data_IF_463451985027
#
_entry.id   IF_463451985027
#
_cell.length_a   1.000
_cell.length_b   1.000
_cell.length_c   1.000
_cell.angle_alpha   90.00
_cell.angle_beta   90.00
_cell.angle_gamma   90.00
#
_symmetry.space_group_name_H-M   'P 1'
#
loop_
_entity.id
_entity.type
_entity.pdbx_description
1 polymer ?
#
# COMPACT_ATOMS: atom_id res chain seq x y z
N UNK A 1 -22.44 -11.53 -9.52
CA UNK A 1 -22.71 -11.47 -10.84
C UNK A 1 -23.56 -9.78 -11.08
N UNK A 2 -24.34 -9.36 -10.07
CA UNK A 2 -24.74 -7.76 -10.65
C UNK A 2 -23.96 -6.81 -10.44
N UNK A 3 -22.59 -7.08 -9.39
CA UNK A 3 -21.80 -6.26 -8.85
C UNK A 3 -20.12 -6.20 -9.66
N UNK A 4 -19.87 -7.36 -10.79
CA UNK A 4 -18.94 -7.63 -12.15
C UNK A 4 -19.33 -6.56 -12.85
N UNK A 5 -20.85 -6.31 -13.05
CA UNK A 5 -21.31 -5.02 -13.72
C UNK A 5 -20.70 -3.83 -13.73
N UNK A 6 -20.74 -3.02 -12.68
CA UNK A 6 -20.34 -1.88 -12.06
C UNK A 6 -18.70 -1.52 -12.37
N UNK A 7 -18.17 -1.66 -13.55
CA UNK A 7 -16.54 -1.69 -13.84
C UNK A 7 -16.64 -0.34 -14.38
N UNK A 8 -16.24 1.07 -14.12
CA UNK A 8 -15.69 2.49 -14.68
C UNK A 8 -15.30 1.52 -16.45
N UNK A 9 -16.29 2.29 -17.57
CA UNK A 9 -15.76 1.65 -18.72
C UNK A 9 -16.61 2.55 -19.47
N UNK A 10 -15.79 2.99 -20.32
CA UNK A 10 -16.89 3.88 -21.73
C UNK A 10 -17.88 3.08 -22.49
N UNK A 11 -18.89 3.26 -22.56
CA UNK A 11 -20.46 2.71 -22.57
C UNK A 11 -20.55 3.01 -24.33
N UNK A 12 -21.51 2.57 -25.53
CA UNK A 12 -21.15 2.60 -26.36
C UNK A 12 -21.66 4.21 -26.96
N UNK A 13 -22.37 5.00 -26.06
CA UNK A 13 -22.67 6.80 -26.36
C UNK A 13 -21.82 7.36 -25.92
N UNK A 14 -20.22 6.89 -25.68
CA UNK A 14 -19.77 7.51 -25.30
C UNK A 14 -19.78 8.01 -23.34
N UNK A 15 -20.64 7.69 -22.96
CA UNK A 15 -20.71 7.74 -21.76
C UNK A 15 -20.10 7.30 -20.79
N UNK A 16 -19.26 7.58 -19.29
CA UNK A 16 -18.74 6.66 -18.72
C UNK A 16 -19.58 6.37 -17.75
N UNK A 17 -19.36 4.42 -17.44
CA UNK A 17 -20.08 3.98 -16.56
C UNK A 17 -19.63 4.45 -15.09
N UNK A 18 -20.68 4.90 -13.93
CA UNK A 18 -20.26 5.52 -12.65
C UNK A 18 -19.39 4.12 -11.90
N UNK A 19 -18.48 4.19 -11.16
CA UNK A 19 -18.15 3.12 -10.53
C UNK A 19 -18.56 3.22 -9.01
N UNK A 20 -18.99 1.81 -8.86
CA UNK A 20 -19.63 1.14 -7.05
C UNK A 20 -18.27 0.48 -6.51
N UNK A 21 -17.67 1.49 -5.45
CA UNK A 21 -17.20 0.54 -4.65
C UNK A 21 -17.64 0.47 -3.43
N UNK A 22 -16.98 -1.13 -3.29
CA UNK A 22 -17.23 -1.39 -1.34
C UNK A 22 -15.93 -1.68 -1.01
N UNK A 23 -16.39 -0.39 0.25
CA UNK A 23 -15.35 -0.88 1.19
C UNK A 23 -15.20 -1.30 2.29
N UNK A 24 -14.55 -2.79 2.51
CA UNK A 24 -15.41 -4.08 3.61
C UNK A 24 -14.11 -4.04 4.86
N UNK A 25 -14.17 -3.43 5.89
CA UNK A 25 -13.78 -3.39 7.36
C UNK A 25 -14.18 -4.13 8.65
N UNK A 26 -13.89 -4.91 9.12
CA UNK A 26 -14.08 -5.79 10.04
C UNK A 26 -13.59 -4.92 11.72
N UNK A 27 -14.38 -4.28 11.88
CA UNK A 27 -13.72 -3.16 13.13
C UNK A 27 -14.62 -3.92 14.28
N UNK A 28 -14.67 -3.53 15.85
CA UNK A 28 -14.43 -3.87 16.89
C UNK A 28 -16.02 -3.21 16.85
N UNK A 29 -17.25 -3.92 16.87
CA UNK A 29 -18.40 -2.93 17.46
C UNK A 29 -18.85 -2.98 18.98
N UNK A 30 -19.09 -2.24 19.80
CA UNK A 30 -19.25 -2.52 21.10
C UNK A 30 -21.13 -2.13 20.66
N UNK A 31 -21.73 -2.81 21.85
CA UNK A 31 -23.16 -2.65 22.17
C UNK A 31 -23.97 -1.01 21.90
N UNK A 32 -24.93 -1.41 21.41
CA UNK A 32 -25.33 0.69 21.76
C UNK A 32 -25.28 0.94 22.90
N UNK A 33 -25.17 0.06 24.11
CA UNK A 33 -25.83 0.55 25.21
C UNK A 33 -24.14 1.39 25.77
N UNK A 34 -22.97 1.17 25.24
CA UNK A 34 -21.42 1.50 25.50
C UNK A 34 -20.95 2.56 24.64
N UNK A 35 -22.38 3.27 24.14
CA UNK A 35 -21.40 4.46 23.90
C UNK A 35 -21.10 3.92 21.83
N UNK A 36 -20.45 5.04 21.30
CA UNK A 36 -20.22 5.00 19.89
C UNK A 36 -18.55 4.07 20.05
N UNK A 37 -19.04 3.47 19.03
CA UNK A 37 -17.82 2.74 18.50
C UNK A 37 -15.96 3.53 18.52
N UNK A 38 -15.12 3.37 19.10
CA UNK A 38 -13.82 3.97 19.26
C UNK A 38 -13.30 2.65 17.87
N UNK A 39 -12.34 3.28 17.47
CA UNK A 39 -11.48 3.28 16.77
C UNK A 39 -9.92 3.07 16.96
N UNK A 40 -9.30 1.35 17.15
CA UNK A 40 -7.92 1.34 17.50
C UNK A 40 -7.16 2.37 16.30
N UNK A 41 -5.95 2.82 16.30
CA UNK A 41 -5.20 3.51 15.60
C UNK A 41 -4.74 2.66 14.52
N UNK A 42 -4.48 1.37 14.56
CA UNK A 42 -4.47 0.22 13.49
C UNK A 42 -5.84 0.22 12.62
N UNK A 43 -7.16 0.10 13.18
CA UNK A 43 -8.34 0.20 12.69
C UNK A 43 -8.33 1.68 11.48
N UNK A 44 -7.87 2.35 11.77
CA UNK A 44 -7.98 3.64 11.22
C UNK A 44 -6.67 4.23 10.19
N UNK A 45 -5.68 3.24 10.67
CA UNK A 45 -4.31 2.81 9.50
C UNK A 45 -5.27 2.48 8.44
N UNK A 46 -6.20 1.16 8.81
CA UNK A 46 -6.57 0.57 7.66
C UNK A 46 -7.34 0.97 6.98
N UNK A 47 -8.54 1.99 7.57
CA UNK A 47 -9.40 2.34 7.02
C UNK A 47 -9.05 3.68 5.73
N UNK A 48 -7.34 4.46 5.99
CA UNK A 48 -7.01 5.05 5.47
C UNK A 48 -6.45 4.44 3.95
N UNK A 49 -5.79 3.43 4.42
CA UNK A 49 -5.32 2.77 3.16
C UNK A 49 -6.48 2.22 2.45
N UNK A 50 -7.10 1.55 3.12
CA UNK A 50 -8.77 1.35 2.05
C UNK A 50 -9.02 1.99 1.17
N UNK A 51 -9.47 3.40 1.79
CA UNK A 51 -9.64 4.59 1.53
C UNK A 51 -8.87 5.35 0.38
N UNK A 52 -7.42 4.89 0.21
CA UNK A 52 -6.85 5.18 -0.78
C UNK A 52 -6.76 4.23 -2.79
N UNK A 53 -7.31 3.04 -1.94
CA UNK A 53 -7.78 1.57 -2.86
C UNK A 53 -9.24 2.71 -3.70
N UNK A 54 -10.32 3.05 -2.44
CA UNK A 54 -11.13 3.59 -3.03
C UNK A 54 -11.21 4.73 -3.76
N UNK A 55 -10.56 5.41 -3.13
CA UNK A 55 -10.50 6.76 -4.06
C UNK A 55 -9.71 6.69 -6.04
N UNK A 56 -8.36 5.43 -6.02
CA UNK A 56 -8.23 5.23 -6.99
C UNK A 56 -8.63 4.63 -7.76
N UNK A 57 -9.65 3.61 -7.26
CA UNK A 57 -11.02 3.18 -7.89
C UNK A 57 -12.21 4.37 -8.69
N UNK A 58 -11.90 5.10 -7.81
CA UNK A 58 -13.28 6.30 -8.64
C UNK A 58 -13.07 7.54 -8.95
N UNK A 59 -11.82 7.81 -8.59
CA UNK A 59 -11.02 8.60 -9.81
C UNK A 59 -10.61 7.99 -11.36
N UNK A 60 -9.99 7.00 -11.51
CA UNK A 60 -9.97 6.23 -12.23
C UNK A 60 -11.20 5.88 -13.60
N UNK A 61 -10.58 6.57 -14.30
CA UNK A 61 -11.36 6.96 -15.89
C UNK A 61 -10.76 6.03 -17.03
N UNK A 62 -10.73 4.81 -17.63
CA UNK A 62 -10.08 4.57 -18.34
C UNK A 62 -11.34 3.67 -19.42
N UNK A 63 -11.21 3.54 -20.29
CA UNK A 63 -11.98 3.17 -21.90
C UNK A 63 -12.60 1.87 -21.40
N UNK A 64 -11.26 0.86 -20.88
CA UNK A 64 -11.78 -0.56 -21.08
C UNK A 64 -11.47 -0.75 -19.80
N UNK A 65 -12.69 -2.01 -18.99
CA UNK A 65 -13.10 -2.69 -17.88
C UNK A 65 -12.27 -3.33 -17.82
N UNK A 66 -11.16 -4.08 -18.11
CA UNK A 66 -9.41 -4.63 -17.34
C UNK A 66 -8.44 -3.81 -17.03
N UNK A 67 -8.61 -2.33 -17.54
CA UNK A 67 -7.64 -1.55 -16.54
C UNK A 67 -8.51 -0.65 -15.50
N UNK A 68 -9.79 -0.75 -15.52
CA UNK A 68 -10.37 0.39 -14.32
C UNK A 68 -10.33 -0.04 -12.89
N UNK A 69 -9.90 1.26 -12.41
CA UNK A 69 -9.61 1.08 -10.59
C UNK A 69 -8.36 0.96 -10.57
N UNK A 70 -8.41 0.01 -9.45
CA UNK A 70 -7.12 -1.05 -9.34
C UNK A 70 -6.51 -2.25 -10.11
N UNK A 71 -6.79 -2.20 -11.21
CA UNK A 71 -6.20 -3.12 -11.85
C UNK A 71 -5.29 -3.02 -12.67
N UNK A 72 -4.46 -2.61 -12.25
CA UNK A 72 -3.02 -1.61 -12.88
C UNK A 72 -1.87 -3.10 -12.54
N UNK A 73 -0.74 -2.34 -12.35
CA UNK A 73 0.44 -3.29 -12.52
C UNK A 73 0.31 -3.38 -10.51
N UNK A 74 1.05 -4.54 -10.32
CA UNK A 74 0.89 -4.92 -9.15
C UNK A 74 2.02 -4.28 -8.28
N UNK A 75 3.22 -4.06 -8.67
CA UNK A 75 4.42 -3.01 -7.60
C UNK A 75 4.16 -1.39 -8.35
N UNK A 76 2.28 -1.22 -8.12
CA UNK A 76 1.95 -0.01 -8.00
C UNK A 76 0.95 0.54 -7.16
N UNK A 77 -0.43 -0.90 -7.18
CA UNK A 77 -1.74 -0.57 -7.18
C UNK A 77 -1.33 -0.30 -5.70
N UNK A 78 -0.17 -0.53 -4.36
CA UNK A 78 -0.97 -0.08 -3.28
C UNK A 78 0.09 1.50 -2.98
N UNK A 79 0.79 2.09 -3.97
CA UNK A 79 0.96 3.66 -3.79
C UNK A 79 0.05 4.55 -3.40
N UNK A 80 -1.08 4.43 -4.06
CA UNK A 80 -2.36 4.77 -3.21
C UNK A 80 -2.49 5.05 -1.67
N UNK A 81 -2.86 3.58 -1.82
CA UNK A 81 -3.51 3.30 -0.06
C UNK A 81 -2.35 3.38 1.21
N UNK A 82 -1.10 3.31 0.37
CA UNK A 82 0.11 3.72 1.62
C UNK A 82 0.51 5.11 1.60
N UNK A 83 -0.07 6.03 0.83
CA UNK A 83 0.23 7.46 0.44
C UNK A 83 -0.62 7.98 1.52
N UNK A 84 -1.97 7.62 1.40
CA UNK A 84 -3.10 7.93 2.71
C UNK A 84 -2.90 7.56 4.22
N UNK A 85 -1.59 6.44 3.91
CA UNK A 85 -1.18 6.01 5.63
C UNK A 85 -0.70 7.09 6.05
N UNK A 86 0.45 7.70 4.71
CA UNK A 86 1.53 9.38 5.00
C UNK A 86 0.48 10.37 5.99
N UNK A 87 -0.81 10.50 5.21
CA UNK A 87 -1.44 11.20 5.63
C UNK A 87 -1.79 11.31 6.77
N UNK A 88 -2.28 9.81 7.55
CA UNK A 88 -2.34 9.90 9.41
C UNK A 88 -1.48 10.40 9.98
N UNK A 89 -0.04 10.53 9.40
CA UNK A 89 0.82 10.77 10.46
C UNK A 89 0.93 12.34 10.58
N UNK A 90 0.36 13.14 9.64
CA UNK A 90 0.23 14.58 10.09
C UNK A 90 -0.68 14.82 10.89
N UNK A 91 -0.50 15.97 11.73
CA UNK A 91 -0.57 16.33 12.65
C UNK A 91 -2.21 17.49 11.98
N UNK A 92 -2.00 18.12 11.34
CA UNK A 92 -2.60 18.82 10.38
C UNK A 92 -3.83 17.78 10.03
N UNK A 93 -3.60 16.63 9.33
CA UNK A 93 -4.69 15.85 8.95
C UNK A 93 -5.28 15.30 9.78
N UNK A 94 -5.08 14.96 10.93
CA UNK A 94 -5.68 14.39 12.16
C UNK A 94 -6.60 15.64 12.74
N UNK A 95 -5.76 16.96 12.94
CA UNK A 95 -6.95 17.79 13.23
C UNK A 95 -8.26 17.64 12.78
N UNK A 96 -8.44 17.12 11.43
CA UNK A 96 -9.86 17.63 10.82
C UNK A 96 -10.88 16.60 11.31
N UNK A 97 -10.17 15.42 12.12
CA UNK A 97 -11.62 14.69 12.55
C UNK A 97 -11.19 14.29 14.06
N UNK A 98 -9.92 14.88 14.73
CA UNK A 98 -10.00 14.91 15.95
C UNK A 98 -10.65 16.10 16.95
N UNK A 99 -11.37 15.72 17.72
CA UNK A 99 -12.04 16.53 18.50
C UNK A 99 -11.11 17.70 19.41
N UNK A 100 -11.72 18.55 19.40
CA UNK A 100 -10.57 20.22 20.11
C UNK A 100 -9.94 19.39 21.77
N UNK A 101 -11.33 18.44 22.09
CA UNK A 101 -11.19 17.95 23.24
C UNK A 101 -10.19 16.36 23.67
N UNK A 102 -10.09 16.45 22.60
CA UNK A 102 -9.47 14.55 22.39
C UNK A 102 -8.13 14.70 22.26
N UNK A 103 -7.09 15.84 23.25
CA UNK A 103 -6.10 15.99 22.79
C UNK A 103 -5.04 14.60 23.39
N UNK A 104 -5.38 13.64 23.53
CA UNK A 104 -5.30 11.96 24.30
C UNK A 104 -5.17 11.50 22.47
N UNK A 105 -5.82 11.90 21.70
CA UNK A 105 -5.72 11.12 20.26
C UNK A 105 -5.08 11.78 19.51
N UNK A 106 -4.68 13.58 19.32
CA UNK A 106 -3.69 13.97 19.12
C UNK A 106 -2.53 13.58 19.72
N UNK A 107 -2.10 13.24 20.51
CA UNK A 107 -0.91 13.02 21.54
C UNK A 107 -0.44 11.29 20.53
N UNK A 108 -1.17 10.62 20.58
CA UNK A 108 -1.44 9.02 20.45
C UNK A 108 -1.28 9.03 18.71
N UNK A 109 -1.30 10.03 18.04
CA UNK A 109 -1.35 10.20 16.23
C UNK A 109 -0.26 10.69 16.24
N UNK A 110 0.10 11.46 16.73
CA UNK A 110 1.62 12.32 16.58
C UNK A 110 2.38 11.76 16.86
N UNK A 111 2.42 10.52 17.85
CA UNK A 111 3.46 10.06 18.78
C UNK A 111 3.90 8.45 18.31
N UNK A 112 2.95 7.87 17.93
CA UNK A 112 2.70 6.30 17.40
C UNK A 112 4.03 6.06 17.09
N UNK A 113 4.90 5.99 17.29
CA UNK A 113 6.15 4.97 17.07
C UNK A 113 5.64 3.59 17.35
N UNK A 114 5.87 2.55 16.66
CA UNK A 114 5.90 1.32 16.30
C UNK A 114 7.24 0.58 16.88
N UNK A 115 7.15 0.11 18.35
CA UNK A 115 8.83 -0.13 18.72
C UNK A 115 9.06 -1.18 17.71
N UNK A 116 8.11 -2.46 17.06
CA UNK A 116 7.87 -3.39 16.55
C UNK A 116 8.38 -3.10 15.04
N UNK A 117 8.56 -1.97 14.52
CA UNK A 117 8.44 -1.69 12.78
C UNK A 117 9.34 -2.39 11.95
N UNK A 118 10.57 -2.05 13.03
CA UNK A 118 12.18 -2.89 12.03
C UNK A 118 11.43 -4.58 12.53
N UNK A 119 11.05 -4.56 12.56
CA UNK A 119 11.07 -6.48 13.18
C UNK A 119 10.04 -6.69 11.88
N UNK A 120 8.48 -5.70 12.12
CA UNK A 120 7.52 -5.99 10.75
C UNK A 120 8.01 -5.82 9.37
N UNK A 121 8.94 -4.89 9.02
CA UNK A 121 9.56 -4.48 8.09
C UNK A 121 10.61 -5.56 7.49
N UNK A 122 11.38 -6.11 9.08
CA UNK A 122 12.12 -7.33 8.39
C UNK A 122 11.50 -8.80 8.14
N UNK A 123 10.01 -8.76 8.96
CA UNK A 123 8.93 -10.15 8.61
C UNK A 123 9.02 -9.49 7.18
N UNK A 124 8.32 -8.50 6.52
CA UNK A 124 7.94 -8.29 5.09
C UNK A 124 9.09 -8.48 4.08
N UNK A 125 10.08 -8.07 3.96
CA UNK A 125 10.75 -8.98 3.45
C UNK A 125 11.56 -10.49 3.19
N UNK A 126 10.99 -10.86 4.22
CA UNK A 126 11.06 -12.41 4.58
C UNK A 126 10.45 -12.72 3.74
N UNK A 127 8.91 -12.70 3.57
CA UNK A 127 8.20 -12.87 2.79
C UNK A 127 8.16 -13.02 1.49
N UNK A 128 8.60 -11.52 1.46
CA UNK A 128 8.88 -11.31 -0.42
C UNK A 128 10.02 -12.69 -0.62
N UNK A 129 11.07 -12.35 -0.04
CA UNK A 129 12.17 -13.32 -0.47
C UNK A 129 10.93 -15.01 -0.77
N UNK A 130 10.50 -15.27 0.65
CA UNK A 130 10.00 -16.64 -0.02
C UNK A 130 8.78 -16.98 -0.94
N UNK A 131 8.21 -16.14 -1.48
CA UNK A 131 7.36 -15.69 -2.13
C UNK A 131 8.06 -15.80 -3.94
N UNK A 132 9.70 -15.36 -3.65
CA UNK A 132 9.82 -15.46 -5.06
C UNK A 132 10.89 -16.90 -5.17
N UNK A 133 11.31 -17.16 -4.28
CA UNK A 133 11.52 -18.50 -3.56
C UNK A 133 10.59 -19.88 -4.03
N UNK A 134 9.40 -19.52 -4.27
CA UNK A 134 8.27 -20.59 -4.18
C UNK A 134 7.66 -20.10 -5.63
N UNK A 135 7.80 -19.07 -6.35
CA UNK A 135 7.72 -18.68 -8.16
C UNK A 135 8.83 -18.71 -8.57
N UNK A 136 10.10 -19.55 -7.95
CA UNK A 136 11.34 -19.60 -9.11
C UNK A 136 11.07 -20.87 -10.08
N UNK A 137 12.22 -21.42 -11.18
CA UNK A 137 12.25 -22.51 -11.42
C UNK A 137 12.81 -23.51 -10.28
N UNK A 138 12.90 -23.23 -9.10
CA UNK A 138 13.09 -24.25 -8.06
C UNK A 138 11.99 -25.08 -7.60
N UNK A 139 10.70 -24.16 -7.61
CA UNK A 139 9.31 -24.76 -7.22
C UNK A 139 9.10 -25.95 -8.35
N UNK A 140 10.09 -26.26 -9.49
CA UNK A 140 9.05 -26.99 -10.24
C UNK A 140 10.32 -28.58 -10.70
N UNK A 141 11.20 -28.16 -9.56
CA UNK A 141 12.06 -29.30 -9.25
C UNK A 141 11.84 -30.95 -8.55
N UNK A 142 11.85 -31.64 -8.82
CA UNK A 142 11.46 -33.05 -8.51
C UNK A 142 11.62 -33.00 -6.36
N UNK A 143 11.07 -33.50 -5.96
CA UNK A 143 11.81 -32.93 -4.34
C UNK A 143 11.57 -31.84 -4.14
N UNK A 144 10.99 -30.53 -4.58
CA UNK A 144 10.57 -29.53 -3.82
C UNK A 144 9.93 -29.21 -2.55
N UNK A 145 10.30 -28.77 -1.44
CA UNK A 145 9.98 -28.75 -0.48
C UNK A 145 9.67 -27.60 0.07
N UNK A 146 8.31 -27.19 0.00
CA UNK A 146 8.02 -25.89 0.22
C UNK A 146 8.55 -25.07 2.03
N UNK A 147 7.81 -26.52 2.97
CA UNK A 147 8.41 -26.69 4.35
C UNK A 147 9.74 -26.74 4.41
N UNK A 148 10.42 -27.30 4.10
CA UNK A 148 11.96 -27.18 4.04
C UNK A 148 12.36 -25.76 3.56
N UNK A 149 12.12 -25.51 2.80
CA UNK A 149 12.77 -23.65 2.03
C UNK A 149 11.94 -22.57 2.79
N UNK A 150 10.89 -22.48 3.77
CA UNK A 150 10.80 -21.70 4.57
C UNK A 150 11.12 -21.80 5.76
N UNK A 151 11.66 -23.03 6.47
CA UNK A 151 12.89 -23.59 7.56
C UNK A 151 14.09 -22.95 7.25
N UNK A 152 14.25 -23.22 6.05
CA UNK A 152 15.98 -22.74 4.95
C UNK A 152 16.20 -21.10 5.43
N UNK A 153 14.89 -20.78 5.19
CA UNK A 153 14.99 -18.98 4.97
C UNK A 153 15.64 -18.26 6.38
N UNK A 154 13.86 -18.62 7.71
CA UNK A 154 13.79 -18.69 9.01
C UNK A 154 15.55 -19.03 9.38
N UNK A 155 15.96 -19.97 9.18
CA UNK A 155 17.62 -19.93 9.84
C UNK A 155 18.38 -19.29 9.15
N UNK A 156 18.56 -19.10 7.73
CA UNK A 156 19.64 -18.09 6.98
C UNK A 156 19.76 -16.70 7.96
N UNK A 157 17.84 -16.27 7.95
CA UNK A 157 17.47 -14.59 7.94
C UNK A 157 16.84 -14.48 8.93
N UNK A 158 16.00 -15.17 9.48
CA UNK A 158 14.94 -14.97 10.44
C UNK A 158 15.17 -14.00 11.95
N UNK A 159 14.95 -13.38 12.49
CA UNK A 159 14.90 -12.88 13.81
C UNK A 159 14.09 -13.85 14.71
N UNK A 160 13.55 -14.76 14.01
CA UNK A 160 12.67 -15.76 15.03
C UNK A 160 12.72 -17.02 14.58
N UNK A 161 12.79 -18.37 15.08
CA UNK A 161 13.47 -19.26 14.57
C UNK A 161 12.23 -20.16 14.00
N UNK A 162 12.03 -20.71 13.25
CA UNK A 162 11.24 -21.34 12.61
C UNK A 162 10.45 -22.56 13.08
N UNK A 163 9.36 -22.77 13.68
CA UNK A 163 8.96 -23.94 14.50
C UNK A 163 8.63 -25.01 14.09
N UNK A 164 9.49 -26.21 14.20
CA UNK A 164 9.41 -27.74 13.37
C UNK A 164 7.88 -27.80 13.72
N UNK A 165 7.61 -28.86 12.91
CA UNK A 165 6.00 -29.62 12.40
C UNK A 165 5.16 -28.56 12.35
N UNK A 166 5.58 -27.21 12.08
CA UNK A 166 4.33 -26.46 11.30
C UNK A 166 4.34 -26.24 9.76
N UNK A 167 2.91 -25.66 9.17
CA UNK A 167 3.28 -25.34 7.65
C UNK A 167 2.42 -24.41 6.99
N UNK A 168 3.23 -23.35 8.30
CA UNK A 168 2.98 -21.50 8.04
C UNK A 168 2.34 -20.94 6.80
N UNK A 169 3.17 -21.50 5.69
CA UNK A 169 3.90 -21.21 4.03
C UNK A 169 1.97 -21.36 3.69
N UNK A 170 1.02 -22.73 4.51
CA UNK A 170 -0.10 -22.91 4.02
C UNK A 170 -1.52 -21.91 4.67
N UNK A 171 -1.03 -20.84 5.17
CA UNK A 171 -1.72 -19.58 5.40
C UNK A 171 -1.64 -18.33 5.07
N UNK A 172 -0.19 -18.44 4.12
CA UNK A 172 0.17 -16.92 3.62
C UNK A 172 -0.30 -17.19 1.62
N UNK A 173 -1.65 -16.31 2.12
CA UNK A 173 -2.59 -16.31 1.31
C UNK A 173 -2.28 -15.75 -0.07
N UNK A 174 -1.06 -14.65 -0.35
CA UNK A 174 -0.49 -13.91 -1.28
C UNK A 174 0.06 -14.51 -2.11
N UNK A 175 0.14 -16.17 -1.76
CA UNK A 175 0.83 -17.00 -2.46
C UNK A 175 -0.18 -17.17 -3.62
N UNK A 176 -1.24 -16.87 -3.94
CA UNK A 176 -2.29 -17.00 -4.85
C UNK A 176 -2.72 -15.91 -4.90
N UNK A 177 -2.89 -15.77 -6.92
CA UNK A 177 -3.36 -14.30 -7.01
C UNK A 177 -2.63 -13.10 -6.92
N UNK A 178 -1.57 -13.40 -6.55
CA UNK A 178 -0.70 -12.39 -5.94
C UNK A 178 0.96 -12.61 -6.07
N UNK A 179 1.09 -14.14 -6.31
CA UNK A 179 2.17 -15.08 -6.08
C UNK A 179 3.50 -13.75 -7.15
N UNK A 180 4.81 -13.97 -6.78
CA UNK A 180 5.66 -13.66 -6.97
C UNK A 180 6.13 -12.05 -7.48
N UNK A 181 4.78 -11.62 -6.65
CA UNK A 181 4.58 -10.00 -6.42
C UNK A 181 5.22 -9.31 -5.30
N UNK A 182 5.12 -10.12 -3.98
CA UNK A 182 4.94 -9.68 -2.71
C UNK A 182 5.79 -8.65 -2.22
N UNK A 183 6.99 -8.54 -3.17
CA UNK A 183 7.94 -7.27 -2.67
C UNK A 183 7.53 -5.88 -2.74
N UNK A 184 5.93 -6.02 -3.84
CA UNK A 184 5.55 -4.32 -4.25
C UNK A 184 4.92 -3.92 -3.37
N UNK A 185 4.46 -4.62 -1.84
CA UNK A 185 4.05 -3.78 -0.81
C UNK A 185 5.55 -2.92 -0.09
N UNK A 186 6.82 -3.42 -0.12
CA UNK A 186 8.26 -3.06 0.30
C UNK A 186 8.57 -1.68 -0.83
N UNK A 187 8.39 -2.10 -2.23
CA UNK A 187 8.56 -1.10 -2.90
C UNK A 187 7.76 -0.14 -3.23
N UNK A 188 6.52 -0.41 -3.07
CA UNK A 188 5.56 0.84 -3.19
C UNK A 188 5.35 2.04 -2.00
N UNK A 189 5.70 1.06 -0.42
CA UNK A 189 6.28 1.80 0.55
C UNK A 189 6.94 2.92 0.39
N UNK A 190 8.70 2.66 -0.47
CA UNK A 190 9.51 3.25 -0.87
C UNK A 190 9.10 4.69 -1.81
N UNK A 191 8.05 4.46 -2.88
CA UNK A 191 7.89 5.24 -3.90
C UNK A 191 6.69 6.16 -3.01
N UNK A 192 6.39 5.40 -2.02
CA UNK A 192 4.77 6.75 -1.67
C UNK A 192 5.66 7.45 -0.38
N UNK A 193 6.26 7.11 0.24
CA UNK A 193 7.56 7.88 0.80
C UNK A 193 7.81 8.85 0.66
N UNK A 194 8.44 8.71 -0.96
CA UNK A 194 9.19 9.58 -1.97
C UNK A 194 7.97 10.71 -2.39
N UNK A 195 6.87 10.48 -2.97
CA UNK A 195 5.79 11.10 -2.91
C UNK A 195 5.69 11.78 -2.26
N UNK A 196 5.32 11.30 -0.50
CA UNK A 196 4.60 11.92 0.34
C UNK A 196 5.65 13.17 0.74
N UNK A 197 6.93 12.82 1.24
CA UNK A 197 7.96 14.02 1.05
C UNK A 197 8.29 14.89 -0.17
N UNK A 198 7.80 14.49 -1.31
CA UNK A 198 8.24 15.82 -2.44
C UNK A 198 7.12 16.53 -2.71
N UNK A 199 5.45 15.90 -2.51
CA UNK A 199 4.89 16.78 -2.78
C UNK A 199 3.50 17.52 -1.65
N UNK A 200 3.66 16.58 -0.48
CA UNK A 200 2.69 16.54 0.93
C UNK A 200 3.43 17.01 2.37
N UNK A 201 4.76 16.51 2.62
CA UNK A 201 5.08 16.30 3.64
C UNK A 201 5.02 18.28 4.32
N UNK A 202 5.18 19.06 3.41
CA UNK A 202 5.20 20.38 3.77
C UNK A 202 3.99 21.04 4.10
N UNK A 203 2.62 20.74 3.07
CA UNK A 203 1.48 20.96 3.27
C UNK A 203 1.01 20.14 2.85
N UNK A 204 -0.04 19.34 3.76
CA UNK A 204 -0.62 18.03 3.55
C UNK A 204 -1.84 18.28 2.30
N UNK A 205 -2.65 19.39 3.06
CA UNK A 205 -3.66 19.53 2.45
C UNK A 205 -3.39 20.70 1.21
N UNK A 206 -2.55 20.50 0.79
CA UNK A 206 -2.25 21.80 -0.41
C UNK A 206 -3.25 20.94 -1.78
N UNK A 207 -4.59 21.84 -2.10
CA UNK A 207 -5.21 21.61 -3.25
C UNK A 207 -4.41 21.71 -4.63
N UNK A 208 -3.13 22.12 -4.81
CA UNK A 208 -2.83 21.88 -6.52
C UNK A 208 -2.49 20.90 -6.29
N UNK A 209 -1.61 20.31 -5.26
CA UNK A 209 -0.63 19.18 -5.53
C UNK A 209 -1.60 18.01 -5.12
N UNK A 210 -2.60 18.06 -4.61
CA UNK A 210 -3.86 17.05 -5.03
C UNK A 210 -4.21 17.12 -6.50
N UNK A 211 -4.73 18.07 -6.90
CA UNK A 211 -4.95 17.88 -8.18
C UNK A 211 -3.62 17.47 -8.94
N UNK A 212 -2.94 17.64 -8.94
CA UNK A 212 -1.59 17.39 -9.78
C UNK A 212 -1.36 15.77 -9.33
N UNK A 213 -1.43 15.25 -8.52
CA UNK A 213 -1.71 13.65 -7.94
C UNK A 213 -2.60 12.81 -8.46
N UNK A 214 -3.91 13.75 -8.18
CA UNK A 214 -5.32 13.28 -9.59
C UNK A 214 -4.83 13.30 -10.54
N UNK A 215 -4.38 14.11 -11.16
CA UNK A 215 -4.53 14.11 -12.76
C UNK A 215 -3.28 13.40 -13.38
N UNK A 216 -1.58 13.22 -12.53
CA UNK A 216 -0.28 12.18 -12.98
C UNK A 216 -1.02 10.80 -12.45
N UNK A 217 -1.72 9.86 -11.98
CA UNK A 217 -1.67 9.11 -11.38
C UNK A 217 -3.04 8.32 -11.38
N UNK A 218 -4.25 9.10 -10.30
CA UNK A 218 -5.33 8.42 -10.07
C UNK A 218 -6.45 8.34 -11.21
N UNK A 219 -6.17 9.80 -11.95
CA UNK A 219 -6.98 9.65 -13.29
C UNK A 219 -6.84 8.56 -14.45
N UNK A 220 -5.75 7.71 -14.14
CA UNK A 220 -5.30 6.54 -15.03
C UNK A 220 -5.97 5.09 -14.98
N UNK A 221 -6.55 5.19 -13.75
CA UNK A 221 -6.37 3.89 -13.11
C UNK A 221 -5.14 2.85 -13.56
N UNK A 222 -5.17 1.73 -14.45
CA UNK A 222 -4.69 0.71 -14.62
C UNK A 222 -3.85 1.62 -16.43
N UNK A 223 -4.43 2.30 -17.11
CA UNK A 223 -4.32 2.67 -18.31
C UNK A 223 -3.09 3.30 -18.98
N UNK A 224 -2.55 3.35 -17.75
CA UNK A 224 -0.85 4.01 -18.04
C UNK A 224 0.35 3.48 -17.45
N UNK A 225 0.89 3.47 -17.99
CA UNK A 225 2.18 3.14 -17.61
C UNK A 225 2.62 3.67 -16.19
N UNK A 226 2.87 3.00 -14.79
CA UNK A 226 3.05 3.40 -13.82
C UNK A 226 4.25 4.03 -13.62
N UNK A 227 5.68 3.32 -14.30
CA UNK A 227 7.19 4.21 -14.64
C UNK A 227 6.98 5.45 -14.89
N UNK A 228 6.00 5.38 -15.95
CA UNK A 228 5.99 6.94 -17.08
C UNK A 228 5.23 7.77 -15.89
N UNK A 229 4.59 7.63 -15.37
CA UNK A 229 3.29 8.35 -14.22
C UNK A 229 4.17 8.52 -13.25
N UNK A 230 5.37 8.25 -12.33
CA UNK A 230 5.82 8.39 -10.75
C UNK A 230 6.88 9.02 -12.10
N UNK A 231 7.76 8.43 -12.65
CA UNK A 231 9.04 9.61 -13.23
C UNK A 231 8.39 10.74 -13.47
N UNK A 232 7.60 11.28 -14.47
CA UNK A 232 6.92 12.48 -14.51
C UNK A 232 6.38 12.96 -13.07
N UNK A 233 5.68 12.44 -12.01
CA UNK A 233 4.80 13.00 -11.19
C UNK A 233 6.66 13.58 -10.13
N UNK A 234 7.33 12.48 -10.05
CA UNK A 234 9.06 13.19 -9.25
C UNK A 234 10.03 13.85 -10.06
N UNK A 235 9.54 14.11 -11.19
CA UNK A 235 10.25 15.11 -12.26
C UNK A 235 11.76 14.19 -12.44
N UNK A 236 12.18 13.15 -12.34
CA UNK A 236 12.92 11.81 -11.86
C UNK A 236 12.68 11.42 -13.49
N UNK A 237 13.15 11.69 -14.39
CA UNK A 237 13.35 11.02 -16.20
C UNK A 237 13.70 9.66 -15.91
N UNK A 238 14.90 9.43 -15.38
CA UNK A 238 15.51 8.19 -15.34
C UNK A 238 14.41 6.83 -14.31
N UNK A 239 13.35 7.18 -13.90
CA UNK A 239 12.38 6.07 -13.53
C UNK A 239 11.64 5.83 -15.05
N UNK A 240 11.31 6.55 -16.06
CA UNK A 240 10.41 6.55 -16.61
C UNK A 240 10.54 5.38 -18.03
N UNK A 241 11.57 4.42 -17.56
CA UNK A 241 11.97 3.28 -18.59
C UNK A 241 11.46 1.99 -17.67
N UNK A 242 11.61 1.99 -16.76
CA UNK A 242 11.27 0.90 -15.35
C UNK A 242 11.68 -0.31 -15.65
N UNK A 243 13.32 0.47 -16.29
CA UNK A 243 14.22 -1.18 -16.42
C UNK A 243 14.82 -1.24 -15.19
N UNK A 244 16.01 -2.27 -15.29
CA UNK A 244 16.82 -2.56 -13.90
C UNK A 244 17.35 -1.72 -13.27
N UNK A 245 17.45 -0.83 -14.02
CA UNK A 245 18.22 0.80 -13.05
C UNK A 245 16.95 1.14 -12.28
N UNK A 246 15.97 1.35 -12.83
CA UNK A 246 14.72 2.25 -12.72
C UNK A 246 14.63 1.39 -11.06
N UNK A 247 14.17 0.09 -11.19
CA UNK A 247 14.17 -0.69 -10.04
C UNK A 247 15.22 -0.74 -9.06
N UNK A 248 16.69 -0.82 -9.45
CA UNK A 248 17.53 -0.02 -8.74
C UNK A 248 17.66 1.15 -7.57
N UNK A 249 17.17 1.79 -8.55
CA UNK A 249 17.06 3.27 -8.26
C UNK A 249 15.95 3.38 -6.82
N UNK A 250 14.76 2.97 -7.35
CA UNK A 250 13.89 2.67 -6.24
C UNK A 250 13.76 1.96 -5.15
N UNK A 251 15.04 1.17 -5.34
CA UNK A 251 15.79 -0.13 -4.12
C UNK A 251 16.78 0.40 -3.40
N UNK A 252 16.82 1.72 -3.78
CA UNK A 252 17.95 2.50 -3.06
C UNK A 252 17.40 3.60 -1.88
N UNK A 253 16.20 3.45 -2.62
CA UNK A 253 15.23 4.65 -1.59
C UNK A 253 14.87 4.19 -0.14
N UNK A 254 15.19 4.85 0.87
CA UNK A 254 14.57 4.24 2.12
C UNK A 254 12.89 4.57 2.08
N UNK A 255 11.86 3.22 3.30
CA UNK A 255 10.78 3.15 3.30
C UNK A 255 10.70 4.37 4.34
N UNK A 256 11.57 4.79 4.81
CA UNK A 256 11.27 5.38 6.19
C UNK A 256 12.39 6.54 6.75
N UNK A 257 12.94 7.72 5.51
CA UNK A 257 13.51 8.65 6.37
C UNK A 257 12.73 9.36 6.56
N UNK A 258 12.07 9.32 7.77
CA UNK A 258 11.68 10.71 8.67
C UNK A 258 9.66 10.92 8.48
N UNK A 259 9.26 9.74 9.41
CA UNK A 259 8.34 9.76 10.80
C UNK A 259 8.81 10.17 11.86
N UNK A 260 10.14 10.66 11.75
CA UNK A 260 10.69 11.59 12.78
C UNK A 260 10.19 12.88 12.64
N UNK A 261 9.82 14.01 12.82
CA UNK A 261 9.79 15.21 13.44
C UNK A 261 11.06 15.94 13.68
N UNK A 262 11.49 16.63 12.47
CA UNK A 262 12.88 16.95 13.25
C UNK A 262 12.34 17.93 14.37
N UNK A 263 13.14 17.50 15.53
CA UNK A 263 13.67 18.42 16.77
C UNK A 263 13.15 17.62 17.86
N UNK A 264 13.92 16.58 18.37
CA UNK A 264 14.21 16.09 19.12
C UNK A 264 15.74 15.12 20.04
N UNK A 265 16.47 16.07 19.64
CA UNK A 265 17.42 15.82 20.93
C UNK A 265 17.63 16.48 22.03
#
# INVERSE_FOLDING_TARGET
RAFEASNRHRMPDGVFQLPIVVLLTEFTRPPLSRGPAVLEWHEVLTLFHEMGHAMHSMIGKTEYQNVSGTRCATDFVELPSILMEHFLTSPTVLSLFSSADDAAARQVGNHHEDPCHNIDTHGQILLAVLDQAYHSPAATEPGFDSTATLARLHAARGLIPFVEGTSWQTQFGHLFGYGATYYSYLFDRAIASRVWRKLFARDPLNREMGERYKREILRHGGGEDPWAMIGSLLEAPELTSGDAEAMREVGRWRIEDEVAIPGRH
#
